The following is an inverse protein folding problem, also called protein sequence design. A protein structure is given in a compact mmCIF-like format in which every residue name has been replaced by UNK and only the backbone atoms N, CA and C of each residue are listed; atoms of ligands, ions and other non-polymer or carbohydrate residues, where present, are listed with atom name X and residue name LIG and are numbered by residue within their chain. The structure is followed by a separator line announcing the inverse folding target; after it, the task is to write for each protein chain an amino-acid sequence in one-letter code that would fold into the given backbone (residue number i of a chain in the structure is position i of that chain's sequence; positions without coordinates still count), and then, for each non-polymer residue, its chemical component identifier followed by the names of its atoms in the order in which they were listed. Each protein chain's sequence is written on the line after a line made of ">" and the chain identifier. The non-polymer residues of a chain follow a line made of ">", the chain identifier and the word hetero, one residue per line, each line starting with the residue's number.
data_IF_635840893190
#
_entry.id   IF_635840893190
#
_cell.length_a   1.000
_cell.length_b   1.000
_cell.length_c   1.000
_cell.angle_alpha   90.00
_cell.angle_beta   90.00
_cell.angle_gamma   90.00
#
_symmetry.space_group_name_H-M   'P 1'
#
loop_
_entity.id
_entity.type
_entity.pdbx_description
1 polymer ?
#
# COMPACT_ATOMS: atom_id res chain seq x y z
N UNK A 1 23.21 -18.99 4.06
CA UNK A 1 21.91 -18.31 5.07
C UNK A 1 22.70 -16.78 4.93
N UNK A 2 21.70 -16.08 4.48
CA UNK A 2 21.78 -15.17 4.27
C UNK A 2 21.62 -13.68 5.46
N UNK A 3 22.34 -12.66 5.47
CA UNK A 3 22.22 -11.41 7.10
C UNK A 3 21.35 -10.51 6.00
N UNK A 4 20.23 -10.14 6.81
CA UNK A 4 19.44 -8.89 6.26
C UNK A 4 19.18 -8.05 7.62
N UNK A 5 19.28 -6.66 7.21
CA UNK A 5 18.82 -5.31 7.62
C UNK A 5 17.11 -5.60 7.98
N UNK A 6 17.23 -5.35 9.02
CA UNK A 6 15.62 -5.22 9.19
C UNK A 6 14.84 -4.22 10.47
N UNK A 7 13.79 -3.22 9.87
CA UNK A 7 13.42 -2.48 11.17
C UNK A 7 12.80 -3.15 11.29
N UNK A 8 12.66 -2.71 12.88
CA UNK A 8 12.18 -2.86 13.89
C UNK A 8 11.72 -1.98 15.17
N UNK A 9 10.16 -1.78 15.49
CA UNK A 9 9.77 -1.22 16.29
C UNK A 9 10.09 -0.53 17.63
N UNK A 10 11.35 0.10 17.69
CA UNK A 10 12.21 0.18 18.47
C UNK A 10 12.83 1.14 18.39
N UNK A 11 13.17 2.17 19.48
CA UNK A 11 13.59 3.26 18.85
C UNK A 11 15.28 3.54 19.06
N UNK A 12 16.22 3.13 17.86
CA UNK A 12 17.15 3.07 17.76
C UNK A 12 17.98 4.35 17.39
N UNK A 13 18.66 4.95 18.03
CA UNK A 13 19.60 5.96 17.82
C UNK A 13 20.17 6.15 16.75
N UNK A 14 20.41 5.83 16.01
CA UNK A 14 21.63 5.79 15.03
C UNK A 14 20.98 4.87 13.55
N UNK A 15 21.14 3.55 13.56
CA UNK A 15 20.41 2.66 12.54
C UNK A 15 19.18 2.31 12.58
N UNK A 16 18.21 2.09 12.06
CA UNK A 16 17.20 2.22 11.97
C UNK A 16 16.70 0.87 11.73
N UNK A 17 17.69 -0.40 12.17
CA UNK A 17 17.51 -1.54 11.54
C UNK A 17 18.64 -2.48 12.43
N UNK A 18 18.35 -3.56 12.87
CA UNK A 18 19.04 -4.78 13.58
C UNK A 18 19.08 -5.69 11.85
N UNK A 19 20.33 -6.34 12.45
CA UNK A 19 21.50 -7.31 11.93
C UNK A 19 20.40 -8.60 12.29
N UNK A 20 19.56 -9.80 11.23
CA UNK A 20 19.31 -10.84 11.27
C UNK A 20 19.49 -12.15 10.25
N UNK A 21 20.16 -12.94 10.69
CA UNK A 21 20.06 -14.23 9.63
C UNK A 21 18.70 -14.92 9.13
N UNK A 22 18.40 -14.96 8.10
CA UNK A 22 17.39 -15.09 7.35
C UNK A 22 17.99 -16.80 6.95
N UNK A 23 17.39 -18.09 7.08
CA UNK A 23 17.61 -19.74 7.22
C UNK A 23 17.78 -19.60 5.14
N UNK A 24 18.60 -20.58 4.69
CA UNK A 24 19.11 -21.04 3.48
C UNK A 24 17.03 -21.50 2.73
N UNK A 25 16.28 -21.91 3.57
CA UNK A 25 15.02 -22.35 2.59
C UNK A 25 13.80 -20.96 2.45
N UNK A 26 14.89 -19.88 2.75
CA UNK A 26 13.88 -18.15 2.54
C UNK A 26 14.49 -17.75 1.86
N UNK A 27 13.59 -17.48 0.74
CA UNK A 27 14.71 -15.89 -0.29
C UNK A 27 14.69 -14.68 0.55
N UNK A 28 15.04 -13.54 1.13
CA UNK A 28 15.36 -12.81 1.22
C UNK A 28 15.28 -11.67 -0.12
N UNK A 29 14.04 -10.69 0.91
CA UNK A 29 13.75 -9.66 -0.65
C UNK A 29 13.54 -8.58 0.30
N UNK A 30 13.61 -7.00 -0.33
CA UNK A 30 13.25 -5.86 0.14
C UNK A 30 12.11 -5.42 0.79
N UNK A 31 11.72 -5.06 1.97
CA UNK A 31 9.92 -4.92 1.92
C UNK A 31 9.64 -6.09 2.81
N UNK A 32 10.83 -7.31 2.57
CA UNK A 32 9.60 -8.95 3.09
C UNK A 32 9.53 -8.30 4.82
N UNK A 33 8.42 -8.47 5.20
CA UNK A 33 7.99 -8.45 6.64
C UNK A 33 8.17 -10.16 7.12
N UNK A 34 8.99 -10.04 8.49
CA UNK A 34 9.39 -11.20 8.94
C UNK A 34 8.95 -10.90 10.50
N UNK A 35 9.10 -12.05 11.43
CA UNK A 35 8.94 -12.01 12.48
C UNK A 35 10.34 -12.63 13.29
N UNK A 36 10.87 -10.92 14.21
CA UNK A 36 12.24 -11.07 14.85
C UNK A 36 12.15 -11.02 16.27
N UNK A 37 12.87 -11.65 17.13
CA UNK A 37 13.30 -11.33 18.22
C UNK A 37 13.89 -9.96 18.40
N UNK A 38 13.17 -9.59 19.41
CA UNK A 38 13.91 -8.65 20.29
C UNK A 38 13.77 -8.64 21.92
N UNK A 39 14.82 -8.78 22.47
CA UNK A 39 14.63 -9.36 23.91
C UNK A 39 14.30 -10.29 24.20
N UNK A 40 13.24 -10.11 25.13
CA UNK A 40 11.92 -11.42 25.51
C UNK A 40 11.01 -11.26 24.48
N UNK A 41 10.87 -10.47 24.19
CA UNK A 41 9.34 -10.16 23.03
C UNK A 41 10.02 -10.92 21.65
N UNK A 42 8.90 -10.86 20.37
CA UNK A 42 8.68 -10.71 19.25
C UNK A 42 8.23 -10.44 18.46
N UNK A 43 8.82 -9.51 17.69
CA UNK A 43 8.01 -8.42 17.12
C UNK A 43 7.85 -8.31 15.59
N UNK A 44 7.26 -7.64 14.31
CA UNK A 44 6.82 -8.36 13.15
C UNK A 44 8.03 -6.60 13.08
N UNK A 45 8.62 -6.85 12.16
CA UNK A 45 9.87 -6.14 11.40
C UNK A 45 9.70 -6.40 9.67
N UNK A 46 10.45 -5.43 8.98
CA UNK A 46 10.27 -4.97 7.82
C UNK A 46 12.01 -4.85 7.03
N UNK A 47 12.33 -6.16 6.23
CA UNK A 47 13.77 -5.70 5.77
C UNK A 47 13.73 -4.54 4.82
N UNK A 48 15.25 -4.11 5.28
CA UNK A 48 15.04 -2.80 4.67
C UNK A 48 16.44 -3.26 3.10
N UNK A 49 17.25 -4.05 3.24
CA UNK A 49 18.12 -4.30 2.80
C UNK A 49 19.36 -5.93 3.25
N UNK A 50 20.12 -6.67 2.70
CA UNK A 50 20.93 -7.29 2.83
C UNK A 50 22.10 -6.48 3.49
N UNK A 51 22.10 -7.28 4.22
CA UNK A 51 23.99 -7.38 5.01
C UNK A 51 25.39 -7.69 4.61
N UNK A 52 25.97 -7.06 3.50
CA UNK A 52 27.31 -8.12 3.29
C UNK A 52 27.94 -8.74 3.94
N UNK A 53 28.36 -7.91 5.35
CA UNK A 53 29.32 -8.24 5.88
C UNK A 53 29.08 -9.25 7.69
N UNK A 54 29.00 -10.12 8.34
CA UNK A 54 29.28 -10.61 9.33
C UNK A 54 29.32 -9.86 10.46
N UNK A 55 28.48 -9.17 11.04
CA UNK A 55 29.13 -8.07 12.47
C UNK A 55 30.04 -8.89 13.34
N UNK A 56 30.78 -8.40 13.73
CA UNK A 56 31.53 -9.11 14.95
C UNK A 56 30.88 -8.99 17.41
N UNK A 57 29.06 -9.22 16.23
CA UNK A 57 28.35 -9.69 17.45
C UNK A 57 27.74 -10.81 17.20
N UNK A 58 26.88 -11.65 18.45
CA UNK A 58 26.04 -12.48 18.27
C UNK A 58 24.99 -12.06 17.09
N UNK A 59 25.15 -12.35 16.13
CA UNK A 59 23.56 -12.35 15.60
C UNK A 59 22.28 -13.37 15.45
N UNK A 60 21.36 -13.14 15.62
CA UNK A 60 19.98 -14.42 16.11
C UNK A 60 19.31 -14.60 14.52
N UNK A 61 18.65 -15.47 14.47
CA UNK A 61 17.96 -16.02 13.35
C UNK A 61 16.34 -14.94 13.25
N UNK A 62 15.60 -14.83 12.94
CA UNK A 62 14.21 -14.53 12.62
C UNK A 62 13.46 -16.09 12.94
N UNK A 63 12.68 -15.34 13.39
CA UNK A 63 11.25 -16.29 14.33
C UNK A 63 10.66 -16.94 13.24
N UNK A 64 10.53 -16.24 11.82
CA UNK A 64 9.66 -16.60 10.62
C UNK A 64 8.92 -15.87 9.58
N UNK A 65 8.32 -15.73 8.67
CA UNK A 65 7.65 -14.95 7.34
C UNK A 65 6.17 -15.53 8.37
N UNK A 66 5.57 -14.16 7.56
CA UNK A 66 3.71 -14.41 7.46
C UNK A 66 3.64 -15.58 6.61
N UNK A 67 2.51 -16.38 6.68
CA UNK A 67 1.62 -16.52 5.47
C UNK A 67 0.28 -16.08 5.71
N UNK A 68 -0.25 -15.26 4.57
CA UNK A 68 0.58 -15.15 3.43
C UNK A 68 1.79 -13.87 3.58
N UNK A 69 2.66 -14.50 2.32
CA UNK A 69 3.76 -13.83 2.35
C UNK A 69 3.64 -12.27 2.12
N UNK A 70 4.12 -11.43 3.20
CA UNK A 70 4.18 -10.16 2.47
C UNK A 70 4.73 -9.44 2.17
N UNK A 71 4.95 -8.65 1.09
CA UNK A 71 6.04 -7.80 0.87
C UNK A 71 5.71 -6.28 0.51
N UNK A 72 6.24 -5.58 1.39
CA UNK A 72 6.43 -3.76 0.81
C UNK A 72 6.69 -3.49 -0.14
N UNK A 73 5.79 -3.03 -1.32
CA UNK A 73 6.53 -2.64 -2.63
C UNK A 73 7.45 -1.65 -2.64
N UNK A 74 8.60 -1.69 -3.53
CA UNK A 74 9.60 -0.57 -3.49
C UNK A 74 8.99 0.75 -3.26
N UNK A 75 8.18 1.12 -3.92
CA UNK A 75 7.28 2.41 -4.21
C UNK A 75 6.65 3.29 -2.88
N UNK A 76 6.21 1.90 -1.49
CA UNK A 76 5.72 2.34 -0.85
C UNK A 76 6.29 2.57 0.25
N UNK A 77 7.51 1.60 -0.36
CA UNK A 77 9.05 1.54 0.76
C UNK A 77 9.32 3.00 0.98
N UNK A 78 9.95 3.67 0.00
CA UNK A 78 9.79 5.02 -0.57
C UNK A 78 9.39 6.15 0.19
N UNK A 79 8.23 6.03 -0.16
CA UNK A 79 7.31 6.97 0.30
C UNK A 79 7.26 6.95 2.07
N UNK A 80 7.10 5.32 2.69
CA UNK A 80 7.65 5.42 4.49
C UNK A 80 8.98 6.42 4.66
N UNK A 81 9.73 6.07 3.77
CA UNK A 81 11.15 6.39 3.97
C UNK A 81 11.28 8.17 4.50
N UNK A 82 10.17 8.82 2.66
CA UNK A 82 10.04 10.56 3.07
C UNK A 82 9.18 10.67 4.28
N UNK A 83 8.35 9.91 4.47
CA UNK A 83 7.34 10.30 5.63
C UNK A 83 8.29 10.03 6.88
N UNK A 84 8.92 9.34 7.12
CA UNK A 84 9.69 9.05 8.44
C UNK A 84 10.68 10.42 8.25
N UNK A 85 11.34 10.64 6.95
CA UNK A 85 12.30 11.87 7.39
C UNK A 85 11.52 13.10 7.35
N UNK A 86 10.39 13.76 6.56
CA UNK A 86 10.00 14.84 6.39
C UNK A 86 9.01 14.83 8.18
N UNK A 87 8.46 13.87 8.64
CA UNK A 87 7.44 13.98 9.99
C UNK A 87 8.83 13.91 10.96
N UNK A 88 9.68 13.46 10.89
CA UNK A 88 10.44 13.06 12.08
C UNK A 88 10.33 11.81 12.66
N UNK A 89 9.89 11.18 12.22
CA UNK A 89 9.45 10.02 13.07
C UNK A 89 10.17 8.62 12.36
N UNK A 90 10.49 7.76 13.28
CA UNK A 90 10.65 6.33 12.95
C UNK A 90 10.33 5.40 11.77
N UNK A 91 11.17 5.21 10.55
CA UNK A 91 10.92 4.32 9.46
C UNK A 91 10.35 2.88 9.99
N UNK A 92 10.33 2.78 11.16
CA UNK A 92 9.59 1.46 11.14
C UNK A 92 8.14 1.83 12.19
N UNK A 93 7.39 3.28 12.61
CA UNK A 93 6.96 3.23 12.87
C UNK A 93 5.43 3.25 12.20
N UNK A 94 6.32 4.66 10.94
CA UNK A 94 5.88 4.76 9.77
C UNK A 94 5.42 2.95 8.86
N UNK A 95 6.20 2.53 8.48
CA UNK A 95 5.89 1.00 8.30
C UNK A 95 4.63 -0.03 8.34
N UNK A 96 4.89 0.42 10.44
CA UNK A 96 3.76 -0.55 10.53
C UNK A 96 2.64 -0.16 10.77
N UNK A 97 1.95 1.38 10.41
CA UNK A 97 1.18 2.39 10.10
C UNK A 97 0.63 1.54 9.15
N UNK A 98 1.43 1.73 7.38
CA UNK A 98 1.66 1.60 6.25
C UNK A 98 1.29 0.31 5.94
N UNK A 99 1.43 -0.51 6.63
CA UNK A 99 1.14 -1.91 6.56
C UNK A 99 0.69 -2.82 7.52
N UNK A 100 -0.77 -3.48 6.96
CA UNK A 100 -1.61 -4.50 7.88
C UNK A 100 -0.55 -5.56 8.91
N UNK A 101 -0.56 -5.60 10.15
CA UNK A 101 -0.14 -6.68 10.56
C UNK A 101 -0.53 -7.99 9.93
N UNK A 102 0.63 -9.12 10.12
CA UNK A 102 0.83 -10.22 9.88
C UNK A 102 -0.55 -11.36 9.88
N UNK A 103 -0.91 -10.87 11.47
CA UNK A 103 -1.49 -11.58 12.56
C UNK A 103 -2.86 -10.96 12.66
N UNK A 104 -3.33 -9.76 11.29
CA UNK A 104 -4.47 -9.35 11.13
C UNK A 104 -5.03 -9.93 9.58
N UNK A 105 -4.41 -10.46 9.03
CA UNK A 105 -4.12 -11.16 7.49
C UNK A 105 -4.86 -12.55 7.75
N UNK A 106 -4.22 -12.96 9.30
CA UNK A 106 -4.34 -14.92 9.45
C UNK A 106 -5.95 -15.29 9.56
N UNK A 107 -6.18 -13.93 10.59
CA UNK A 107 -7.55 -14.50 11.23
C UNK A 107 -9.07 -14.29 10.82
N UNK A 108 -8.80 -13.67 9.46
CA UNK A 108 -10.41 -13.23 9.00
C UNK A 108 -10.43 -12.78 7.10
N UNK A 109 -9.45 -13.90 6.31
CA UNK A 109 -9.88 -14.10 5.43
C UNK A 109 -11.11 -15.21 4.44
N UNK A 110 -11.97 -14.70 4.83
CA UNK A 110 -13.47 -15.68 4.20
C UNK A 110 -12.53 -16.04 2.84
N UNK A 111 -12.30 -17.16 2.58
CA UNK A 111 -12.13 -17.80 1.67
C UNK A 111 -13.12 -17.13 0.35
N UNK A 112 -13.35 -15.89 -0.44
CA UNK A 112 -14.39 -15.96 -1.55
C UNK A 112 -13.92 -17.07 -2.55
N UNK A 113 -15.41 -17.54 -2.94
CA UNK A 113 -15.29 -18.37 -4.15
C UNK A 113 -14.15 -17.81 -5.07
N UNK A 114 -14.13 -18.60 -5.62
CA UNK A 114 -13.19 -18.05 -7.48
C UNK A 114 -13.50 -17.68 -8.29
N UNK A 115 -15.07 -17.88 -8.00
CA UNK A 115 -15.92 -16.79 -9.06
C UNK A 115 -16.65 -15.64 -8.70
N UNK A 116 -16.24 -15.31 -7.61
CA UNK A 116 -16.26 -13.92 -6.92
C UNK A 116 -15.02 -12.94 -6.96
N UNK A 117 -13.97 -13.93 -6.95
CA UNK A 117 -12.55 -13.22 -7.32
C UNK A 117 -12.33 -12.75 -8.61
N UNK A 118 -13.14 -12.91 -9.68
CA UNK A 118 -12.97 -12.37 -10.83
C UNK A 118 -14.35 -11.73 -11.26
N UNK A 119 -15.55 -11.49 -10.47
CA UNK A 119 -16.59 -10.93 -11.05
C UNK A 119 -16.15 -9.37 -10.84
N UNK A 120 -15.58 -8.88 -9.53
CA UNK A 120 -15.54 -7.53 -9.64
C UNK A 120 -13.86 -6.63 -10.73
N UNK A 121 -13.80 -8.03 -11.77
CA UNK A 121 -13.22 -7.54 -12.87
C UNK A 121 -14.03 -7.09 -14.17
N UNK A 122 -15.15 -8.36 -14.02
CA UNK A 122 -16.12 -8.42 -15.28
C UNK A 122 -17.06 -6.67 -15.08
N UNK A 123 -17.50 -5.93 -13.78
CA UNK A 123 -18.44 -4.93 -13.80
C UNK A 123 -17.62 -3.91 -14.22
N UNK A 124 -18.27 -3.54 -16.22
CA UNK A 124 -17.77 -2.45 -16.28
C UNK A 124 -18.39 -1.33 -15.24
N UNK A 125 -17.83 0.07 -14.92
CA UNK A 125 -18.07 1.08 -14.16
C UNK A 125 -19.44 1.28 -14.79
N UNK A 126 -20.67 1.26 -13.73
CA UNK A 126 -21.97 1.69 -14.07
C UNK A 126 -22.07 3.06 -15.05
N UNK A 127 -22.88 2.99 -15.81
CA UNK A 127 -23.34 3.82 -16.86
C UNK A 127 -23.35 5.17 -15.99
N UNK A 128 -23.29 6.10 -15.51
CA UNK A 128 -23.37 7.81 -14.50
C UNK A 128 -23.19 8.94 -15.64
N UNK A 129 -24.21 9.48 -15.39
CA UNK A 129 -25.01 10.70 -15.61
C UNK A 129 -24.25 11.36 -17.45
N UNK A 130 -25.51 12.02 -18.24
CA UNK A 130 -24.70 12.78 -19.16
C UNK A 130 -23.86 14.07 -18.77
N UNK A 131 -22.68 13.84 -19.41
CA UNK A 131 -21.48 15.10 -18.37
C UNK A 131 -22.31 16.43 -19.62
N UNK A 132 -22.16 17.60 -18.74
CA UNK A 132 -22.07 18.45 -19.57
C UNK A 132 -20.88 18.55 -19.99
N UNK A 133 -20.94 20.34 -21.09
CA UNK A 133 -19.86 20.31 -21.36
C UNK A 133 -18.27 20.77 -20.42
N UNK A 134 -18.93 21.71 -19.23
CA UNK A 134 -17.38 21.80 -18.79
C UNK A 134 -16.97 20.67 -18.42
N UNK A 135 -18.04 19.50 -17.90
CA UNK A 135 -17.28 18.17 -16.88
C UNK A 135 -16.92 17.62 -17.74
N UNK A 136 -17.14 17.11 -19.00
CA UNK A 136 -16.39 16.36 -20.28
C UNK A 136 -15.31 17.25 -20.64
N UNK A 137 -14.58 18.83 -20.58
CA UNK A 137 -13.86 19.75 -20.90
C UNK A 137 -12.62 19.03 -20.03
N UNK A 138 -13.13 18.77 -18.52
CA UNK A 138 -12.40 18.52 -17.45
C UNK A 138 -11.96 16.99 -17.39
N UNK A 139 -13.05 16.08 -17.99
CA UNK A 139 -12.33 14.98 -18.25
C UNK A 139 -11.98 14.34 -19.57
N UNK A 140 -11.96 15.07 -21.00
CA UNK A 140 -10.93 15.25 -21.85
C UNK A 140 -9.12 14.89 -21.33
N UNK A 141 -9.12 16.36 -20.40
CA UNK A 141 -7.89 16.36 -19.87
C UNK A 141 -7.23 15.02 -18.93
N UNK A 142 -8.14 14.75 -17.75
CA UNK A 142 -7.88 13.36 -17.18
C UNK A 142 -7.56 12.52 -17.57
N UNK A 143 -8.63 11.99 -18.86
CA UNK A 143 -8.55 10.93 -19.50
C UNK A 143 -7.13 10.56 -20.09
N UNK A 144 -6.68 11.90 -21.05
CA UNK A 144 -5.13 11.80 -21.61
C UNK A 144 -3.92 11.94 -20.44
N UNK A 145 -4.51 12.07 -19.29
CA UNK A 145 -3.22 12.12 -18.49
C UNK A 145 -2.80 10.35 -17.39
N UNK A 146 -4.29 9.90 -17.69
CA UNK A 146 -4.48 7.98 -17.57
C UNK A 146 -3.45 7.58 -18.45
N UNK A 147 -3.91 7.71 -19.59
CA UNK A 147 -3.61 7.30 -20.88
C UNK A 147 -2.14 7.47 -21.28
N UNK A 148 -1.57 8.60 -21.22
CA UNK A 148 -0.16 8.50 -21.03
C UNK A 148 0.84 7.76 -19.32
N UNK A 149 0.31 7.31 -18.97
CA UNK A 149 0.38 6.93 -17.46
C UNK A 149 1.67 7.42 -17.22
N UNK A 150 1.25 8.51 -17.09
CA UNK A 150 2.91 9.90 -16.61
C UNK A 150 1.89 10.27 -15.10
N UNK A 151 2.99 10.99 -14.59
CA UNK A 151 2.12 11.45 -13.12
C UNK A 151 1.93 13.00 -13.83
N UNK A 152 0.64 13.05 -13.23
CA UNK A 152 -0.24 14.70 -13.39
C UNK A 152 -0.77 14.73 -12.09
N UNK A 153 -0.72 15.94 -11.45
CA UNK A 153 -2.02 16.44 -10.36
C UNK A 153 -2.61 17.67 -10.95
N UNK A 154 -3.56 17.83 -10.82
CA UNK A 154 -4.72 17.90 -10.61
C UNK A 154 -5.75 18.65 -9.65
N UNK A 155 -6.03 20.18 -10.10
CA UNK A 155 -7.51 20.65 -9.17
C UNK A 155 -8.47 20.71 -9.85
N UNK A 156 -9.76 19.86 -9.43
CA UNK A 156 -11.13 19.80 -9.63
C UNK A 156 -11.88 20.63 -9.27
N UNK A 157 -11.99 21.78 -9.34
CA UNK A 157 -12.34 22.73 -8.54
C UNK A 157 -13.81 23.23 -8.83
N UNK A 158 -14.96 23.09 -8.11
CA UNK A 158 -16.41 23.50 -8.53
C UNK A 158 -17.03 23.62 -6.96
N UNK A 159 -18.14 24.23 -7.32
CA UNK A 159 -19.33 23.67 -5.95
C UNK A 159 -19.74 22.60 -5.53
N UNK A 160 -20.30 21.81 -4.17
CA UNK A 160 -21.53 20.97 -4.22
C UNK A 160 -22.48 20.85 -5.00
N UNK A 161 -22.66 19.99 -5.68
CA UNK A 161 -23.64 19.66 -6.28
C UNK A 161 -22.76 19.97 -8.15
N UNK A 162 -22.17 20.23 -8.29
CA UNK A 162 -21.73 20.40 -9.63
C UNK A 162 -21.35 19.21 -10.21
N UNK A 163 -20.97 18.47 -9.86
CA UNK A 163 -20.78 16.95 -10.84
C UNK A 163 -19.30 16.70 -10.44
N UNK A 164 -18.56 17.39 -9.29
CA UNK A 164 -17.34 16.46 -9.65
C UNK A 164 -17.26 15.24 -9.49
N UNK A 165 -18.15 14.62 -8.52
CA UNK A 165 -18.16 12.65 -8.15
C UNK A 165 -18.47 12.26 -9.67
N UNK A 166 -19.05 12.73 -10.82
CA UNK A 166 -19.82 12.17 -11.74
C UNK A 166 -18.03 12.49 -12.61
N UNK A 167 -17.43 13.25 -12.89
CA UNK A 167 -15.83 13.52 -13.23
C UNK A 167 -15.44 12.41 -12.75
N UNK A 168 -14.73 12.36 -11.43
CA UNK A 168 -13.91 11.56 -10.30
C UNK A 168 -14.17 10.00 -11.07
N UNK A 169 -15.43 9.54 -11.26
CA UNK A 169 -16.05 8.40 -11.27
C UNK A 169 -15.54 8.28 -13.20
N UNK A 170 -16.07 8.78 -14.29
CA UNK A 170 -15.94 8.52 -15.44
C UNK A 170 -14.11 8.12 -15.28
N UNK A 171 -13.19 9.44 -14.49
CA UNK A 171 -11.09 9.33 -14.91
C UNK A 171 -11.40 7.83 -14.18
N UNK A 172 -12.22 7.33 -13.43
CA UNK A 172 -11.62 6.27 -12.81
C UNK A 172 -11.54 4.62 -13.84
N UNK A 173 -13.19 4.92 -14.00
CA UNK A 173 -13.74 4.40 -15.27
C UNK A 173 -12.28 4.09 -16.53
N UNK A 174 -11.92 5.07 -16.60
CA UNK A 174 -10.81 5.18 -17.64
C UNK A 174 -9.60 3.91 -17.16
N UNK A 175 -8.95 4.41 -16.23
CA UNK A 175 -7.69 3.69 -15.51
C UNK A 175 -8.40 1.96 -15.24
N UNK A 176 -9.45 2.11 -14.97
CA UNK A 176 -10.25 0.21 -15.16
C UNK A 176 -10.19 0.31 -16.08
N UNK A 177 -10.99 0.35 -17.56
CA UNK A 177 -10.71 0.34 -18.76
C UNK A 177 -9.03 -0.11 -19.52
N UNK A 178 -8.39 0.39 -18.99
CA UNK A 178 -6.51 0.38 -19.01
C UNK A 178 -6.40 -0.92 -18.54
N UNK A 179 -6.95 -1.63 -17.26
CA UNK A 179 -6.27 -2.91 -16.83
C UNK A 179 -6.04 -2.33 -15.63
N UNK A 180 -5.75 -1.13 -15.04
CA UNK A 180 -5.06 -0.31 -14.25
C UNK A 180 -5.88 -0.37 -12.72
N UNK A 181 -5.81 0.31 -11.98
CA UNK A 181 -6.51 0.30 -10.55
C UNK A 181 -6.43 1.74 -10.27
N UNK A 182 -7.77 2.23 -9.45
CA UNK A 182 -7.74 3.09 -8.73
C UNK A 182 -8.07 3.25 -7.12
N UNK A 183 -7.39 4.13 -6.42
CA UNK A 183 -7.43 4.28 -5.13
C UNK A 183 -8.36 5.92 -4.99
N UNK A 184 -9.47 5.62 -4.27
CA UNK A 184 -10.58 7.00 -3.72
C UNK A 184 -10.23 7.09 -2.90
N UNK A 185 -9.87 8.52 -2.23
CA UNK A 185 -9.84 8.29 -0.69
C UNK A 185 -10.74 9.54 -0.28
N UNK A 186 -11.55 9.19 0.53
CA UNK A 186 -12.69 9.99 1.32
C UNK A 186 -12.74 10.62 2.61
N UNK A 187 -13.15 11.92 3.26
CA UNK A 187 -12.82 12.06 4.79
C UNK A 187 -13.89 10.77 5.36
N UNK A 188 -13.54 10.39 6.60
CA UNK A 188 -14.36 9.32 7.43
C UNK A 188 -15.40 9.33 7.61
N UNK A 189 -15.93 10.77 7.70
CA UNK A 189 -17.01 10.66 8.04
C UNK A 189 -18.08 10.87 6.48
N UNK A 190 -17.57 10.65 5.36
CA UNK A 190 -18.03 10.47 3.85
C UNK A 190 -18.21 9.41 3.95
N UNK A 191 -17.73 8.43 4.00
CA UNK A 191 -17.85 6.63 3.93
C UNK A 191 -19.31 6.70 4.61
N UNK A 192 -20.41 7.16 3.92
CA UNK A 192 -22.14 6.59 4.02
C UNK A 192 -22.20 5.85 3.16
N UNK A 193 -23.19 5.05 3.25
CA UNK A 193 -23.63 4.11 2.63
C UNK A 193 -24.16 4.34 1.35
N UNK A 194 -24.46 6.06 1.45
CA UNK A 194 -25.21 6.56 -0.30
C UNK A 194 -23.77 6.69 -0.90
N UNK A 195 -22.48 7.48 -0.22
CA UNK A 195 -21.60 7.47 -0.92
C UNK A 195 -21.26 6.12 -1.50
N UNK A 196 -20.88 4.90 -0.74
CA UNK A 196 -20.48 3.41 -1.36
C UNK A 196 -21.33 3.12 -2.07
N UNK A 197 -23.26 3.27 -2.80
CA UNK A 197 -23.78 2.96 -3.70
C UNK A 197 -23.19 3.48 -4.53
N UNK A 198 -22.86 5.00 -4.74
CA UNK A 198 -22.73 5.53 -5.96
C UNK A 198 -21.06 5.01 -6.45
N UNK A 199 -20.67 4.02 -5.72
CA UNK A 199 -19.43 3.42 -6.04
C UNK A 199 -19.63 1.97 -6.92
N UNK A 200 -20.80 1.01 -6.22
CA UNK A 200 -21.25 0.09 -6.86
C UNK A 200 -21.76 0.24 -7.97
#
# INVERSE_FOLDING_TARGET
>A
MALVRVAVPIPLAREEALIYEIPEEDTPEVGLRVLVPVGPRRVWGTVLGMEPERPDFRVLKISGIPEPRLVVTPELLELCRWVADYYAASLSDVLQAAVPSPSGLTRRAPRLAPEEETAWLAVAPPVREELNEEQRSALTVLEGAVRSREFGAFLLFGVTGSGKTAVYLHAAAEALRGMGQTLILVPEIALSPQTLDSFR
#
